data_IF_027284205499
#
_entry.id   IF_027284205499
#
_cell.length_a   1.000
_cell.length_b   1.000
_cell.length_c   1.000
_cell.angle_alpha   90.00
_cell.angle_beta   90.00
_cell.angle_gamma   90.00
#
_symmetry.space_group_name_H-M   'P 1'
#
loop_
_entity.id
_entity.type
_entity.pdbx_description
1 polymer ?
#
# COMPACT_ATOMS: atom_id res chain seq x y z
N UNK A 1 -20.95 12.96 25.27
CA UNK A 1 -20.40 12.79 24.40
C UNK A 1 -20.15 13.28 23.56
N UNK A 2 -18.55 13.69 23.42
CA UNK A 2 -18.01 14.51 22.21
C UNK A 2 -17.23 13.49 21.51
N UNK A 3 -17.78 13.61 20.18
CA UNK A 3 -16.75 13.45 19.25
C UNK A 3 -15.55 13.69 18.90
N UNK A 4 -14.70 13.05 18.76
CA UNK A 4 -13.51 13.36 18.71
C UNK A 4 -13.55 14.25 17.50
N UNK A 5 -12.88 15.65 17.70
CA UNK A 5 -12.01 16.31 16.30
C UNK A 5 -11.39 15.89 15.44
N UNK A 6 -11.87 14.83 14.68
CA UNK A 6 -10.80 14.45 13.74
C UNK A 6 -10.20 15.55 12.97
N UNK A 7 -9.24 15.96 12.69
CA UNK A 7 -8.63 17.27 12.38
C UNK A 7 -8.38 16.72 10.79
N UNK A 8 -8.71 18.04 9.94
CA UNK A 8 -8.88 17.51 8.62
C UNK A 8 -7.29 17.33 8.02
N UNK A 9 -7.90 16.15 7.27
CA UNK A 9 -6.90 15.71 6.65
C UNK A 9 -5.36 16.06 6.28
N UNK A 10 -4.27 15.77 6.11
CA UNK A 10 -3.07 17.00 6.12
C UNK A 10 -3.00 16.58 4.37
N UNK A 11 -2.22 17.74 4.12
CA UNK A 11 -2.31 18.11 2.47
C UNK A 11 -1.01 18.05 2.33
N UNK A 12 -0.20 17.02 2.04
CA UNK A 12 1.38 17.03 2.04
C UNK A 12 1.49 15.97 0.34
N UNK A 13 2.01 16.56 -0.87
CA UNK A 13 2.22 15.91 -1.91
C UNK A 13 3.18 15.15 -1.93
N UNK A 14 3.31 14.26 -2.34
CA UNK A 14 4.30 13.42 -2.68
C UNK A 14 4.37 12.19 -3.58
N UNK A 15 5.49 11.98 -4.19
CA UNK A 15 5.42 10.93 -5.33
C UNK A 15 6.07 9.79 -4.62
N UNK A 16 5.81 8.48 -4.68
CA UNK A 16 6.17 7.26 -4.05
C UNK A 16 6.71 6.47 -5.21
N UNK A 17 7.29 5.90 -5.09
CA UNK A 17 8.52 4.93 -5.88
C UNK A 17 8.87 3.51 -5.72
N UNK A 18 8.72 2.65 -6.28
CA UNK A 18 9.66 1.22 -6.24
C UNK A 18 10.15 0.79 -7.30
N UNK A 19 11.23 0.09 -7.09
CA UNK A 19 12.20 -0.31 -8.07
C UNK A 19 11.60 -1.95 -8.11
N UNK A 20 10.37 -2.30 -8.44
CA UNK A 20 10.12 -3.29 -8.10
C UNK A 20 10.58 -4.67 -8.78
N UNK A 21 10.76 -5.86 -8.23
CA UNK A 21 11.28 -7.51 -8.96
C UNK A 21 10.08 -7.69 -9.41
N UNK A 22 10.52 -8.86 -10.71
CA UNK A 22 9.42 -9.15 -11.32
C UNK A 22 8.37 -9.75 -10.71
N UNK A 23 7.88 -9.58 -11.29
CA UNK A 23 6.46 -10.51 -11.08
C UNK A 23 5.19 -9.52 -10.39
N UNK A 24 5.71 -8.65 -9.44
CA UNK A 24 4.93 -7.25 -9.26
C UNK A 24 4.19 -6.33 -10.35
N UNK A 25 3.46 -6.27 -10.56
CA UNK A 25 2.70 -5.80 -11.45
C UNK A 25 2.22 -4.31 -10.65
N UNK A 26 1.94 -3.03 -11.00
CA UNK A 26 1.25 -1.83 -10.81
C UNK A 26 0.04 -1.99 -11.30
N UNK A 27 -0.87 -1.71 -10.17
CA UNK A 27 -1.95 -1.90 -9.99
C UNK A 27 -2.91 -0.50 -10.19
N UNK A 28 -1.89 0.82 -10.06
CA UNK A 28 -2.68 1.94 -9.61
C UNK A 28 -3.25 2.30 -10.88
N UNK A 29 -4.74 3.00 -10.18
CA UNK A 29 -5.59 3.44 -11.29
C UNK A 29 -5.73 5.00 -10.71
N UNK A 30 -5.27 5.90 -11.73
CA UNK A 30 -5.76 7.59 -11.64
C UNK A 30 -7.13 7.75 -11.40
N UNK A 31 -8.05 7.06 -11.57
CA UNK A 31 -9.82 7.77 -12.36
C UNK A 31 -10.68 6.45 -11.28
N UNK A 32 -9.81 5.08 -10.89
CA UNK A 32 -10.18 4.29 -10.01
C UNK A 32 -11.08 3.58 -10.90
N UNK A 33 -11.50 3.94 -12.31
CA UNK A 33 -12.36 3.58 -13.10
C UNK A 33 -12.17 1.65 -13.59
N UNK A 34 -13.11 1.12 -13.35
CA UNK A 34 -13.13 -0.60 -14.37
C UNK A 34 -13.02 -0.12 -15.98
N UNK A 35 -12.96 0.79 -16.45
CA UNK A 35 -12.10 0.89 -17.95
C UNK A 35 -10.95 0.77 -17.51
N UNK A 36 -10.34 1.72 -16.67
CA UNK A 36 -8.57 2.01 -16.74
C UNK A 36 -8.48 0.33 -16.41
N UNK A 37 -8.42 0.00 -15.45
CA UNK A 37 -8.39 -1.10 -15.07
C UNK A 37 -8.19 -2.64 -16.18
N UNK A 38 -9.33 -2.44 -17.17
CA UNK A 38 -9.96 -3.20 -18.10
C UNK A 38 -8.33 -2.93 -18.81
N UNK A 39 -7.99 -1.50 -19.45
CA UNK A 39 -6.87 -1.13 -20.26
C UNK A 39 -5.59 -1.48 -20.14
N UNK A 40 -5.41 -1.45 -18.30
CA UNK A 40 -4.18 -1.85 -17.61
C UNK A 40 -4.01 -3.12 -17.56
N UNK A 41 -5.23 -4.32 -17.61
CA UNK A 41 -5.13 -5.53 -16.67
C UNK A 41 -4.75 -5.88 -18.91
N UNK A 42 -5.00 -5.22 -19.82
CA UNK A 42 -5.00 -5.93 -21.13
C UNK A 42 -3.39 -5.25 -21.74
N UNK A 43 -3.20 -4.57 -21.25
CA UNK A 43 -1.31 -4.51 -21.59
C UNK A 43 -0.65 -5.37 -20.98
N UNK A 44 -0.84 -5.57 -19.38
CA UNK A 44 -0.10 -6.35 -18.92
C UNK A 44 -0.10 -7.85 -19.23
N UNK A 45 -1.16 -8.38 -19.43
CA UNK A 45 -1.78 -9.88 -19.95
C UNK A 45 -1.08 -9.99 -20.98
N UNK A 46 -0.83 -9.27 -22.35
CA UNK A 46 -0.25 -8.90 -23.75
C UNK A 46 1.60 -9.60 -23.49
N UNK A 47 1.58 -8.61 -22.20
CA UNK A 47 3.45 -9.17 -22.23
C UNK A 47 3.28 -10.08 -21.49
N UNK A 48 2.75 -10.83 -20.73
CA UNK A 48 2.94 -12.87 -20.30
C UNK A 48 3.49 -13.71 -21.26
N UNK A 49 3.76 -14.18 -20.72
CA UNK A 49 4.20 -15.60 -22.06
C UNK A 49 3.17 -16.89 -21.31
N UNK A 50 2.65 -16.66 -22.22
CA UNK A 50 1.34 -17.84 -22.63
C UNK A 50 1.80 -19.45 -22.32
N UNK A 51 2.71 -20.16 -22.46
CA UNK A 51 3.70 -20.59 -21.96
C UNK A 51 4.08 -21.26 -20.97
N UNK A 52 4.08 -20.38 -20.22
CA UNK A 52 4.37 -19.98 -18.51
C UNK A 52 2.81 -20.20 -17.87
N UNK A 53 1.82 -19.87 -18.48
CA UNK A 53 0.65 -19.86 -17.78
C UNK A 53 0.02 -20.82 -17.42
N UNK A 54 -0.12 -21.26 -16.14
CA UNK A 54 -1.34 -22.53 -15.60
C UNK A 54 -2.97 -22.37 -15.43
N UNK A 55 -3.18 -21.07 -15.39
CA UNK A 55 -4.69 -20.59 -15.84
C UNK A 55 -4.93 -20.01 -17.06
N UNK A 56 -6.25 -19.98 -17.55
CA UNK A 56 -6.43 -19.50 -19.04
C UNK A 56 -6.15 -17.87 -18.30
N UNK A 57 -5.69 -17.56 -19.57
CA UNK A 57 -5.30 -15.85 -19.59
C UNK A 57 -6.40 -14.76 -19.77
N UNK A 58 -7.50 -15.59 -19.61
CA UNK A 58 -8.79 -14.71 -19.25
C UNK A 58 -8.88 -14.70 -17.84
N UNK A 59 -8.65 -16.02 -17.25
CA UNK A 59 -8.95 -15.91 -15.35
C UNK A 59 -7.76 -14.92 -15.20
N UNK A 60 -6.60 -14.83 -15.36
CA UNK A 60 -5.63 -13.91 -14.90
C UNK A 60 -6.44 -12.08 -15.39
N UNK A 61 -6.58 -11.75 -16.56
CA UNK A 61 -7.30 -10.42 -17.00
C UNK A 61 -8.40 -10.13 -15.74
N UNK A 62 -9.09 -11.31 -15.93
CA UNK A 62 -10.64 -11.10 -15.09
C UNK A 62 -9.70 -10.95 -13.17
N UNK A 63 -8.91 -11.57 -12.94
CA UNK A 63 -8.65 -11.38 -11.67
C UNK A 63 -8.19 -9.97 -11.12
N UNK A 64 -7.11 -9.05 -12.47
CA UNK A 64 -6.33 -8.22 -12.21
C UNK A 64 -7.21 -7.09 -12.54
N UNK A 65 -8.38 -7.18 -13.12
CA UNK A 65 -9.54 -6.04 -13.30
C UNK A 65 -10.00 -6.29 -11.70
N UNK A 66 -10.37 -7.21 -11.25
CA UNK A 66 -11.08 -6.79 -10.43
C UNK A 66 -10.37 -6.32 -9.10
N UNK A 67 -9.01 -6.91 -8.82
CA UNK A 67 -8.00 -6.65 -8.04
C UNK A 67 -7.84 -5.26 -8.28
N UNK A 68 -7.27 -4.68 -9.60
CA UNK A 68 -7.14 -3.36 -9.45
C UNK A 68 -8.62 -2.09 -8.97
N UNK A 69 -9.42 -2.76 -9.59
CA UNK A 69 -10.67 -1.87 -8.55
C UNK A 69 -10.49 -1.69 -7.49
N UNK A 70 -10.79 -3.22 -6.79
CA UNK A 70 -10.79 -3.65 -5.08
C UNK A 70 -9.66 -2.81 -4.49
N UNK A 71 -8.22 -2.54 -5.18
CA UNK A 71 -7.25 -2.10 -4.27
C UNK A 71 -7.16 -0.37 -4.09
N UNK A 72 -7.79 0.05 -5.26
CA UNK A 72 -8.04 1.44 -5.25
C UNK A 72 -9.27 2.31 -5.16
N UNK A 73 -10.15 1.15 -4.10
CA UNK A 73 -11.45 2.35 -3.45
C UNK A 73 -11.06 3.14 -2.80
N UNK A 74 -10.43 2.71 -1.70
CA UNK A 74 -9.54 3.91 -0.55
C UNK A 74 -9.08 4.93 -1.43
N UNK A 75 -8.42 5.15 -2.97
CA UNK A 75 -7.63 5.99 -3.54
C UNK A 75 -6.35 6.22 -2.80
N UNK A 76 -5.55 4.52 -2.33
CA UNK A 76 -4.27 4.69 -2.37
C UNK A 76 -3.22 5.14 -2.94
N UNK A 77 -1.93 5.74 -2.67
CA UNK A 77 -1.25 6.33 -3.23
C UNK A 77 -0.52 5.74 -4.80
N UNK A 78 -0.38 4.18 -4.12
CA UNK A 78 0.26 2.97 -4.91
C UNK A 78 -0.50 1.92 -4.51
N UNK A 79 -0.78 1.36 -5.73
CA UNK A 79 -1.54 -0.18 -5.49
C UNK A 79 -0.49 -1.08 -6.58
N UNK A 80 -0.40 -2.32 -5.72
CA UNK A 80 0.37 -3.21 -6.75
C UNK A 80 -0.15 -4.19 -6.49
N UNK A 81 -0.08 -5.59 -7.29
CA UNK A 81 0.02 -7.24 -6.23
C UNK A 81 1.16 -7.69 -7.19
N UNK A 82 1.40 -9.32 -6.20
CA UNK A 82 2.75 -9.83 -6.78
C UNK A 82 1.62 -11.21 -7.91
N UNK A 83 2.07 -11.25 -9.10
CA UNK A 83 1.83 -12.28 -9.62
C UNK A 83 2.87 -13.62 -10.50
N UNK A 84 2.76 -14.85 -9.31
CA UNK A 84 3.68 -15.78 -10.19
C UNK A 84 3.55 -15.94 -11.77
N UNK A 85 4.50 -16.77 -12.28
CA UNK A 85 5.04 -16.69 -13.55
C UNK A 85 3.84 -17.91 -14.24
N UNK A 86 2.93 -18.61 -13.26
CA UNK A 86 1.58 -19.72 -14.03
C UNK A 86 0.68 -18.77 -13.78
N UNK A 87 0.46 -17.23 -13.50
CA UNK A 87 -0.53 -16.61 -13.22
C UNK A 87 -1.64 -16.20 -12.13
N UNK A 88 -0.96 -16.73 -11.28
CA UNK A 88 -1.69 -16.96 -9.58
C UNK A 88 -0.96 -15.60 -9.08
N UNK A 89 -2.40 -14.80 -8.50
CA UNK A 89 -1.75 -13.43 -7.23
C UNK A 89 -1.54 -13.74 -6.39
N UNK A 90 -0.60 -13.48 -5.74
CA UNK A 90 0.35 -14.24 -4.16
C UNK A 90 -0.25 -13.23 -3.16
N UNK A 91 -0.04 -11.94 -3.70
CA UNK A 91 0.11 -10.81 -2.86
C UNK A 91 -0.31 -9.56 -3.14
N UNK A 92 -1.27 -8.67 -2.43
CA UNK A 92 -1.69 -6.93 -2.81
C UNK A 92 -0.71 -6.17 -1.73
N UNK A 93 -0.11 -5.39 -2.59
CA UNK A 93 0.78 -4.09 -1.64
C UNK A 93 -0.35 -2.70 -1.89
N UNK A 94 -0.49 -2.15 -0.94
CA UNK A 94 -1.03 -0.88 -0.89
C UNK A 94 0.24 0.21 -0.23
N UNK A 95 -0.02 1.36 -0.62
CA UNK A 95 0.85 2.65 0.11
C UNK A 95 -0.44 3.36 0.30
N UNK A 96 -0.68 4.26 1.12
CA UNK A 96 -1.35 4.99 2.03
C UNK A 96 -0.08 6.23 2.65
N UNK A 97 -0.90 7.44 2.65
CA UNK A 97 -0.27 8.43 3.43
C UNK A 97 -1.02 8.75 4.91
N UNK A 98 -0.96 8.62 5.84
CA UNK A 98 -1.38 9.07 7.55
C UNK A 98 -1.26 10.21 8.06
N UNK A 99 -1.88 11.20 8.06
CA UNK A 99 -1.73 12.48 8.86
C UNK A 99 -2.98 13.21 8.89
N UNK A 100 -2.96 14.56 9.86
CA UNK A 100 -4.02 15.36 9.98
C UNK A 100 -3.72 16.55 10.49
N UNK A 101 -4.15 17.54 9.75
CA UNK A 101 -3.84 18.96 9.80
C UNK A 101 -3.57 19.65 11.59
N UNK A 102 -2.90 19.92 12.28
CA UNK A 102 -2.50 20.41 13.73
C UNK A 102 -2.33 18.84 14.68
N UNK A 103 -2.71 17.75 14.21
CA UNK A 103 -2.04 16.83 14.72
C UNK A 103 -0.86 16.29 14.47
N UNK A 104 0.25 15.56 15.76
CA UNK A 104 1.44 15.56 15.76
C UNK A 104 1.43 13.94 15.24
N UNK A 105 2.52 13.77 14.41
CA UNK A 105 2.43 12.61 14.02
C UNK A 105 3.26 11.49 15.08
N UNK A 106 2.41 10.71 15.14
CA UNK A 106 2.89 9.86 16.21
C UNK A 106 4.34 9.18 15.74
N UNK A 107 4.46 8.85 17.49
CA UNK A 107 6.32 7.98 17.26
C UNK A 107 5.98 6.67 16.93
N UNK A 108 7.42 6.43 16.99
CA UNK A 108 7.41 5.06 16.58
C UNK A 108 7.05 3.76 17.50
N UNK A 109 6.54 3.95 18.73
CA UNK A 109 6.08 3.47 19.49
C UNK A 109 5.05 3.56 19.80
N UNK A 110 4.15 4.83 19.31
CA UNK A 110 2.55 5.06 19.40
C UNK A 110 2.10 4.48 18.37
N UNK A 111 2.69 4.12 17.33
CA UNK A 111 2.17 3.47 15.88
C UNK A 111 1.74 2.17 15.60
N UNK A 112 2.87 1.33 16.45
CA UNK A 112 2.45 0.02 16.61
C UNK A 112 0.90 -0.58 16.68
N UNK A 113 -0.17 -0.42 18.02
CA UNK A 113 -1.16 -0.30 18.09
C UNK A 113 -1.80 -0.12 16.70
N UNK A 114 -1.81 1.60 16.38
CA UNK A 114 -2.28 2.15 15.14
C UNK A 114 -2.11 0.97 13.83
N UNK A 115 -1.14 -0.01 13.48
CA UNK A 115 -1.33 -0.51 12.73
C UNK A 115 -2.11 -2.19 12.49
N UNK A 116 -2.32 -2.36 13.78
CA UNK A 116 -3.15 -3.30 14.12
C UNK A 116 -4.24 -3.29 14.31
N UNK A 117 -5.08 -1.79 13.64
CA UNK A 117 -6.15 -1.92 13.82
C UNK A 117 -6.71 -2.34 12.02
N UNK A 118 -7.86 -2.54 11.96
CA UNK A 118 -8.68 -3.09 10.93
C UNK A 118 -9.90 -3.05 11.07
N UNK A 119 -10.54 -2.29 10.02
CA UNK A 119 -11.84 -2.24 10.38
C UNK A 119 -12.89 -3.16 10.70
N UNK A 120 -12.84 -4.43 9.57
CA UNK A 120 -13.74 -5.83 9.32
C UNK A 120 -13.00 -6.84 9.52
N UNK A 121 -11.53 -7.12 10.45
CA UNK A 121 -10.53 -8.15 10.60
C UNK A 121 -10.14 -7.78 12.56
N UNK A 122 -9.98 -9.29 12.76
CA UNK A 122 -9.09 -9.49 14.11
C UNK A 122 -7.92 -10.12 14.08
N UNK A 123 -6.83 -9.47 14.47
CA UNK A 123 -5.40 -9.96 14.79
C UNK A 123 -5.58 -11.22 15.75
N UNK A 124 -4.81 -12.03 15.23
CA UNK A 124 -4.93 -13.93 15.92
C UNK A 124 -3.36 -13.94 16.03
N UNK A 125 -3.25 -14.31 17.05
CA UNK A 125 -1.71 -14.28 17.99
C UNK A 125 -0.82 -13.14 18.00
N UNK A 126 0.32 -13.03 18.51
CA UNK A 126 1.11 -12.18 18.89
C UNK A 126 1.72 -11.43 17.52
N UNK A 127 1.73 -10.18 17.37
CA UNK A 127 2.19 -9.59 16.11
C UNK A 127 3.81 -9.39 16.15
N UNK A 128 4.60 -9.66 15.21
CA UNK A 128 5.99 -9.57 15.07
C UNK A 128 6.32 -8.26 14.91
N UNK A 129 7.24 -7.44 15.71
CA UNK A 129 7.26 -5.99 15.63
C UNK A 129 8.58 -6.06 15.06
N UNK A 130 9.39 -4.94 14.19
CA UNK A 130 10.16 -4.40 14.28
C UNK A 130 10.77 -3.23 13.93
N UNK A 131 11.51 -2.91 13.99
CA UNK A 131 12.47 -1.54 13.54
C UNK A 131 13.40 -1.21 12.87
N UNK A 132 13.22 -0.69 11.70
CA UNK A 132 13.89 -0.66 10.35
C UNK A 132 14.76 0.98 10.43
N UNK A 133 15.44 1.04 9.75
CA UNK A 133 16.24 1.93 9.19
C UNK A 133 16.55 2.15 7.51
N UNK A 134 15.03 2.17 6.92
CA UNK A 134 14.66 2.25 5.21
C UNK A 134 15.69 3.55 4.35
N UNK A 135 16.06 3.08 3.33
CA UNK A 135 16.47 4.30 2.70
C UNK A 135 15.41 5.38 2.40
N UNK A 136 14.25 5.35 2.69
CA UNK A 136 13.15 6.13 2.77
C UNK A 136 12.60 6.99 4.05
N UNK A 137 13.63 6.16 5.26
CA UNK A 137 13.52 6.76 6.55
C UNK A 137 13.75 5.28 7.68
N UNK A 138 13.41 5.94 8.97
CA UNK A 138 13.17 5.58 9.78
C UNK A 138 11.89 4.63 9.84
N UNK A 139 11.51 2.84 10.19
CA UNK A 139 10.14 2.42 9.89
C UNK A 139 10.44 1.48 11.07
N UNK A 140 8.66 1.31 11.27
CA UNK A 140 8.38 0.53 11.98
C UNK A 140 7.65 -0.98 11.58
N UNK A 141 8.17 -2.09 11.22
CA UNK A 141 6.91 -3.73 10.43
C UNK A 141 6.81 -3.90 11.64
N UNK A 142 5.84 -4.43 11.38
CA UNK A 142 4.51 -5.26 11.79
C UNK A 142 3.95 -6.46 10.70
N UNK A 143 4.08 -7.60 11.22
CA UNK A 143 3.36 -8.63 10.66
C UNK A 143 2.96 -9.70 11.43
N UNK A 144 1.88 -10.04 11.61
CA UNK A 144 0.52 -10.90 12.03
C UNK A 144 -0.43 -11.08 11.09
N UNK A 145 -1.08 -12.30 11.33
CA UNK A 145 -2.39 -12.96 10.86
C UNK A 145 -3.80 -12.52 11.79
N UNK A 146 -4.08 -12.37 10.60
CA UNK A 146 -5.76 -11.50 10.44
C UNK A 146 -6.91 -12.71 10.46
N UNK A 147 -7.90 -12.92 11.41
CA UNK A 147 -9.03 -13.32 11.18
C UNK A 147 -9.88 -12.48 10.06
N UNK A 148 -10.41 -12.25 9.28
CA UNK A 148 -11.15 -11.31 8.30
C UNK A 148 -12.89 -12.57 8.33
N UNK A 149 -13.77 -11.49 8.81
CA UNK A 149 -15.25 -12.36 8.73
C UNK A 149 -15.97 -12.11 7.11
N UNK A 150 -16.10 -13.11 6.43
CA UNK A 150 -16.40 -13.00 5.58
C UNK A 150 -17.78 -12.49 5.82
N UNK A 151 -18.34 -12.06 4.39
CA UNK A 151 -19.48 -11.73 3.78
C UNK A 151 -20.86 -12.60 4.20
N UNK A 152 -21.83 -12.65 5.00
CA UNK A 152 -22.47 -13.32 5.28
C UNK A 152 -22.04 -14.69 6.85
N UNK A 153 -21.19 -14.12 6.85
CA UNK A 153 -20.88 -14.95 8.53
C UNK A 153 -20.24 -16.35 8.33
N UNK A 154 -20.84 -17.05 7.15
CA UNK A 154 -19.91 -18.71 7.69
C UNK A 154 -18.62 -18.43 6.74
N UNK A 155 -17.39 -18.36 8.03
CA UNK A 155 -16.47 -18.79 7.80
C UNK A 155 -15.44 -17.57 8.03
N UNK A 156 -14.56 -18.24 8.74
CA UNK A 156 -13.46 -17.09 8.80
C UNK A 156 -12.05 -17.01 7.14
N UNK A 157 -11.93 -16.29 6.84
CA UNK A 157 -10.47 -16.03 6.39
C UNK A 157 -9.57 -15.82 7.14
N UNK A 158 -8.60 -17.20 6.69
CA UNK A 158 -7.10 -16.34 6.89
C UNK A 158 -6.25 -15.53 5.94
N UNK A 159 -5.73 -14.50 6.68
CA UNK A 159 -5.27 -13.44 5.73
C UNK A 159 -4.32 -13.11 6.68
N UNK A 160 -2.87 -13.52 6.13
CA UNK A 160 -1.38 -12.87 6.78
C UNK A 160 -1.41 -11.21 6.41
N UNK A 161 -1.01 -10.41 6.98
CA UNK A 161 -0.32 -8.95 6.28
C UNK A 161 0.93 -8.16 7.19
N UNK A 162 2.02 -7.51 6.40
CA UNK A 162 2.80 -7.15 7.19
C UNK A 162 2.58 -5.40 6.44
N UNK A 163 2.79 -4.82 7.83
CA UNK A 163 2.46 -3.14 7.15
C UNK A 163 3.94 -2.53 7.94
N UNK A 164 3.99 -1.60 6.72
CA UNK A 164 5.36 -0.67 7.22
C UNK A 164 4.75 0.88 7.55
N UNK A 165 5.34 1.30 8.86
CA UNK A 165 5.11 2.52 8.95
C UNK A 165 6.32 3.38 8.64
N UNK A 166 6.57 4.09 7.82
CA UNK A 166 7.97 4.84 7.33
C UNK A 166 7.39 6.27 7.73
N UNK A 167 8.77 6.40 8.24
CA UNK A 167 8.45 8.09 8.96
C UNK A 167 9.84 8.92 7.72
N UNK A 168 9.27 9.55 6.49
CA UNK A 168 10.33 10.16 5.35
C UNK A 168 10.72 11.54 5.91
N UNK A 169 12.28 11.77 6.30
CA UNK A 169 13.06 12.85 6.50
C UNK A 169 12.34 14.03 6.40
N UNK A 170 12.14 14.85 6.36
CA UNK A 170 11.50 16.31 6.20
C UNK A 170 9.92 16.47 5.94
N UNK A 171 9.07 15.36 6.01
CA UNK A 171 7.63 15.46 6.31
C UNK A 171 6.96 15.03 7.20
N UNK A 172 5.80 15.50 7.66
CA UNK A 172 4.63 15.04 8.77
C UNK A 172 3.97 14.28 8.54
N UNK A 173 3.39 13.81 7.82
CA UNK A 173 2.75 12.50 6.85
C UNK A 173 3.56 11.25 7.14
N UNK A 174 3.32 10.20 7.93
CA UNK A 174 3.40 8.97 7.94
C UNK A 174 2.66 8.16 6.64
N UNK A 175 3.83 7.21 6.23
CA UNK A 175 3.64 6.56 4.72
C UNK A 175 3.65 4.99 5.46
N UNK A 176 2.49 4.32 5.06
CA UNK A 176 1.76 3.06 5.39
C UNK A 176 2.24 2.52 4.35
N UNK A 177 2.81 1.55 4.52
CA UNK A 177 2.95 0.53 3.45
C UNK A 177 1.98 -0.86 3.72
N UNK A 178 0.99 -1.17 2.99
CA UNK A 178 0.61 -2.67 3.71
C UNK A 178 0.66 -3.50 2.50
N UNK A 179 0.92 -4.68 2.86
CA UNK A 179 0.81 -6.22 2.11
C UNK A 179 0.08 -7.46 2.63
N UNK A 180 -0.67 -7.70 1.96
CA UNK A 180 -1.38 -8.85 2.54
C UNK A 180 -1.28 -9.92 1.67
N UNK A 181 -1.40 -11.33 2.06
CA UNK A 181 -1.45 -12.43 1.33
C UNK A 181 -2.64 -13.74 2.06
N UNK A 182 -3.11 -14.36 1.14
CA UNK A 182 -4.15 -15.40 2.38
C UNK A 182 -3.18 -16.77 1.73
N UNK A 183 -2.03 -17.24 1.14
CA UNK A 183 -0.97 -18.07 0.54
C UNK A 183 -0.79 -18.43 2.12
N UNK A 184 -1.23 -18.63 3.21
CA UNK A 184 0.02 -18.72 4.32
C UNK A 184 0.90 -19.89 4.36
N UNK A 185 1.25 -20.85 3.45
CA UNK A 185 2.34 -21.70 3.03
C UNK A 185 3.57 -21.11 2.60
N UNK A 186 3.24 -20.00 2.06
CA UNK A 186 4.30 -19.07 1.27
C UNK A 186 4.47 -18.20 2.26
N UNK A 187 4.43 -18.08 3.22
CA UNK A 187 4.28 -16.49 4.58
C UNK A 187 6.06 -16.12 4.20
N UNK A 188 7.22 -17.26 4.26
CA UNK A 188 8.15 -16.57 4.40
C UNK A 188 8.49 -16.30 3.04
N UNK A 189 8.67 -16.42 2.09
CA UNK A 189 8.62 -16.37 0.29
C UNK A 189 7.92 -14.58 0.17
N UNK A 190 6.85 -14.79 0.71
CA UNK A 190 6.32 -13.51 0.79
C UNK A 190 6.31 -12.27 1.65
N UNK A 191 6.53 -12.71 2.54
CA UNK A 191 7.24 -11.55 3.29
C UNK A 191 8.66 -10.95 3.20
N UNK A 192 9.64 -11.86 3.17
CA UNK A 192 11.07 -11.79 1.98
C UNK A 192 10.67 -10.71 0.73
N UNK A 193 9.47 -10.89 -0.10
CA UNK A 193 9.14 -10.45 -1.01
C UNK A 193 8.69 -8.54 -0.72
N UNK A 194 7.85 -8.58 0.52
CA UNK A 194 7.46 -7.71 0.61
C UNK A 194 8.57 -6.64 1.69
N UNK A 195 9.21 -7.60 2.35
CA UNK A 195 10.86 -6.85 2.63
C UNK A 195 12.01 -6.26 1.51
N UNK A 196 11.94 -6.90 0.70
CA UNK A 196 12.44 -6.52 -0.54
C UNK A 196 11.84 -5.23 -1.06
N UNK A 197 10.47 -5.41 -1.74
CA UNK A 197 9.88 -3.97 -2.06
C UNK A 197 10.64 -3.12 -1.37
N UNK A 198 9.82 -3.06 -0.29
CA UNK A 198 9.93 -1.76 0.44
C UNK A 198 11.53 -0.89 1.10
N UNK A 199 12.34 -2.03 0.99
CA UNK A 199 13.58 -1.39 0.78
C UNK A 199 14.47 -0.69 -0.60
N UNK A 200 13.63 -1.07 -1.28
CA UNK A 200 13.47 0.07 -2.72
C UNK A 200 12.74 1.39 -2.53
N UNK A 201 11.85 1.47 -1.77
CA UNK A 201 10.89 2.42 -1.43
C UNK A 201 11.98 3.83 -1.86
N UNK A 202 11.01 4.92 -2.62
CA UNK A 202 11.71 6.04 -2.57
C UNK A 202 10.50 6.87 -2.34
N UNK A 203 10.42 8.40 -1.64
CA UNK A 203 9.40 9.38 -1.79
C UNK A 203 10.22 10.53 -1.24
N UNK A 204 9.20 11.33 -2.66
CA UNK A 204 10.38 12.44 -2.82
C UNK A 204 8.60 13.52 -2.37
N UNK A 205 8.96 14.06 -1.53
CA UNK A 205 8.08 15.36 -1.41
C UNK A 205 7.92 16.34 -2.42
N UNK A 206 6.67 16.96 -3.35
CA UNK A 206 6.54 17.59 -4.60
C UNK A 206 6.02 18.99 -3.32
N UNK A 207 7.43 20.08 -3.83
CA UNK A 207 6.74 21.53 -3.14
C UNK A 207 5.74 21.50 -4.39
N UNK A 208 4.34 21.99 -3.02
CA UNK A 208 3.24 22.87 -3.79
C UNK A 208 3.96 24.08 -3.97
N UNK A 209 4.15 24.57 -5.17
CA UNK A 209 4.84 25.58 -5.31
C UNK A 209 4.51 27.27 -5.09
N UNK A 210 5.49 27.86 -3.50
CA UNK A 210 5.17 28.76 -3.28
C UNK A 210 5.24 29.59 -4.29
N UNK A 211 4.06 30.75 -3.78
CA UNK A 211 3.35 31.76 -4.48
C UNK A 211 4.65 32.63 -5.40
N UNK A 212 4.49 33.29 -6.40
CA UNK A 212 4.78 34.70 -6.59
C UNK A 212 5.00 35.36 -5.66
N UNK A 213 6.22 35.58 -5.26
CA UNK A 213 6.53 36.62 -4.28
C UNK A 213 7.16 37.49 -5.24
N UNK A 214 6.29 38.45 -6.16
CA UNK A 214 6.30 39.84 -6.98
C UNK A 214 7.41 40.28 -6.13
N UNK A 215 8.61 40.42 -6.29
CA UNK A 215 10.00 41.78 -5.60
C UNK A 215 9.20 43.00 -7.11
N UNK A 216 8.41 43.60 -6.46
CA UNK A 216 8.40 45.26 -6.74
C UNK A 216 9.36 46.00 -5.60
N UNK A 217 10.92 45.44 -5.72
CA UNK A 217 11.53 46.75 -5.51
C UNK A 217 10.97 48.66 -5.90
N UNK A 218 10.52 49.23 -4.70
CA UNK A 218 10.87 50.58 -4.67
C UNK A 218 12.01 51.29 -5.57
N UNK A 219 11.45 52.02 -6.01
CA UNK A 219 12.06 53.58 -6.96
C UNK A 219 11.77 54.25 -7.02
N UNK A 220 11.92 55.45 -5.88
CA UNK A 220 11.85 56.94 -5.79
C UNK A 220 10.64 57.49 -5.49
#
# INVERSE_FOLDING_TARGET
MTTPDDGAPLAEDFECRFDFQPGWIDLTLRDGTKAEAKALATQVVNSLNPLALEIEKSAVFDDMVERAVDLNDDVPTLAAAYYTESGEALANLMVDSYGDEGVERPTREEVQPILLEWANAEVAGEPQIAYLDLPAGPAVRVQAMLQVKRMFGFGRKLTEFIKYAVFPPGMKSLIVVTVTWEAIARTEELAELADEAVQTLRITPLVSGGGVATADGDTA
#
